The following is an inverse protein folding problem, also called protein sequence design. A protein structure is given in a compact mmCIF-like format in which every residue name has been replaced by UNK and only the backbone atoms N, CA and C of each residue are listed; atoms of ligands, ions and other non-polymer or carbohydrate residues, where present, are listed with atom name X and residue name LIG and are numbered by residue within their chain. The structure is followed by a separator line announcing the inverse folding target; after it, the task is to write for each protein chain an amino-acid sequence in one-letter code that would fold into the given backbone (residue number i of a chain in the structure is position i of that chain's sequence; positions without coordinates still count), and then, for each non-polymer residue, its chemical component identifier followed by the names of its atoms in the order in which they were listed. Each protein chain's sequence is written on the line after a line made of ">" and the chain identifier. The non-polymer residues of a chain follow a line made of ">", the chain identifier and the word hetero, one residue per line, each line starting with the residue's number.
data_IF_271985932658
#
_entry.id   IF_271985932658
#
_cell.length_a   1.000
_cell.length_b   1.000
_cell.length_c   1.000
_cell.angle_alpha   90.00
_cell.angle_beta   90.00
_cell.angle_gamma   90.00
#
_symmetry.space_group_name_H-M   'P 1'
#
loop_
_entity.id
_entity.type
_entity.pdbx_description
1 polymer ?
#
# COMPACT_ATOMS: atom_id res chain seq x y z
N UNK A 1 47.45 17.11 -17.41
CA UNK A 1 46.15 16.00 -17.89
C UNK A 1 44.88 16.47 -17.49
N UNK A 2 44.12 17.59 -18.37
CA UNK A 2 43.02 18.21 -17.91
C UNK A 2 41.81 17.30 -18.07
N UNK A 3 41.01 16.91 -17.13
CA UNK A 3 39.81 15.89 -17.78
C UNK A 3 38.82 17.18 -18.76
N UNK A 4 38.68 16.10 -19.90
CA UNK A 4 37.54 17.23 -20.49
C UNK A 4 35.93 17.42 -19.94
N UNK A 5 35.34 18.66 -20.03
CA UNK A 5 34.33 18.87 -19.65
C UNK A 5 33.18 17.90 -20.03
N UNK A 6 32.67 17.32 -19.14
CA UNK A 6 31.90 16.08 -19.12
C UNK A 6 30.68 16.93 -20.18
N UNK A 7 30.26 16.56 -21.58
CA UNK A 7 29.22 17.04 -22.55
C UNK A 7 27.83 16.54 -21.59
N UNK A 8 27.56 17.73 -20.49
CA UNK A 8 26.19 17.45 -20.24
C UNK A 8 25.25 17.25 -20.60
N UNK A 9 24.77 15.73 -21.76
CA UNK A 9 23.57 15.80 -22.35
C UNK A 9 22.60 16.16 -20.95
N UNK A 10 21.59 16.66 -21.28
CA UNK A 10 20.23 17.45 -20.60
C UNK A 10 19.91 16.45 -20.63
N UNK A 11 19.52 14.94 -19.55
CA UNK A 11 18.88 13.88 -19.28
C UNK A 11 17.24 14.79 -19.20
N UNK A 12 16.01 14.28 -19.77
CA UNK A 12 15.10 14.78 -20.26
C UNK A 12 14.35 14.91 -18.78
N UNK A 13 14.77 15.01 -17.50
CA UNK A 13 14.42 14.80 -16.20
C UNK A 13 14.91 15.73 -15.50
N UNK A 14 15.24 16.67 -15.63
CA UNK A 14 15.34 17.80 -14.44
C UNK A 14 14.03 18.76 -14.40
N UNK A 15 12.87 17.96 -14.78
CA UNK A 15 11.52 18.93 -14.52
C UNK A 15 11.10 18.89 -13.43
N UNK A 16 10.60 19.98 -12.86
CA UNK A 16 9.69 19.41 -11.66
C UNK A 16 8.52 18.72 -11.90
N UNK A 17 7.96 17.97 -10.82
CA UNK A 17 6.83 17.32 -11.13
C UNK A 17 5.32 18.33 -11.42
N UNK A 18 4.77 17.87 -12.52
CA UNK A 18 3.87 18.38 -13.05
C UNK A 18 2.64 18.33 -11.76
N UNK A 19 1.29 18.70 -12.46
CA UNK A 19 -0.02 18.29 -11.77
C UNK A 19 -0.45 17.45 -12.17
N UNK A 20 0.22 16.15 -12.67
CA UNK A 20 0.07 14.67 -13.46
C UNK A 20 0.17 14.30 -12.11
N UNK A 21 1.89 14.34 -12.15
CA UNK A 21 2.41 13.46 -10.93
C UNK A 21 2.13 13.92 -9.21
N UNK A 22 1.47 14.96 -8.85
CA UNK A 22 0.81 16.08 -7.89
C UNK A 22 -0.71 15.41 -7.20
N UNK A 23 -1.39 14.64 -8.62
CA UNK A 23 -2.22 13.99 -8.42
C UNK A 23 -2.40 12.61 -8.12
N UNK A 24 -1.38 11.97 -9.34
CA UNK A 24 -1.46 10.63 -9.11
C UNK A 24 -0.54 9.88 -8.18
N UNK A 25 0.26 10.30 -7.44
CA UNK A 25 1.44 10.47 -6.34
C UNK A 25 -0.05 9.67 -4.94
N UNK A 26 -0.72 11.00 -4.62
CA UNK A 26 -1.62 10.74 -3.39
C UNK A 26 -2.90 9.89 -3.65
N UNK A 27 -3.40 10.30 -4.97
CA UNK A 27 -4.27 9.33 -5.43
C UNK A 27 -4.28 7.85 -5.61
N UNK A 28 -2.54 7.24 -6.05
CA UNK A 28 -2.46 6.33 -5.76
C UNK A 28 -2.57 5.21 -3.79
N UNK A 29 -1.67 6.26 -3.26
CA UNK A 29 -1.94 6.19 -2.20
C UNK A 29 -3.18 6.08 -0.97
N UNK A 30 -4.09 6.49 -1.30
CA UNK A 30 -5.61 6.89 -1.34
C UNK A 30 -6.29 6.23 -1.49
N UNK A 31 -6.41 5.39 -2.71
CA UNK A 31 -6.45 3.91 -3.30
C UNK A 31 -5.87 2.78 -2.44
N UNK A 32 -4.33 2.77 -2.00
CA UNK A 32 -3.79 1.60 -1.06
C UNK A 32 -4.51 1.95 0.40
N UNK A 33 -4.55 2.89 1.01
CA UNK A 33 -5.23 3.28 1.87
C UNK A 33 -6.87 3.07 2.09
N UNK A 34 -7.78 3.10 1.14
CA UNK A 34 -9.19 2.33 0.99
C UNK A 34 -9.28 0.92 0.88
N UNK A 35 -7.90 0.44 -0.24
CA UNK A 35 -8.26 -0.95 -0.36
C UNK A 35 -7.76 -1.95 0.99
N UNK A 36 -6.83 -1.43 1.93
CA UNK A 36 -6.25 -2.22 2.74
C UNK A 36 -7.15 -2.14 3.93
N UNK A 37 -8.29 -0.99 4.63
CA UNK A 37 -8.89 -0.69 5.22
C UNK A 37 -10.24 -1.63 4.83
N UNK A 38 -10.91 -1.84 3.50
CA UNK A 38 -11.36 -2.59 3.14
C UNK A 38 -11.62 -4.00 3.31
N UNK A 39 -10.16 -4.51 3.23
CA UNK A 39 -9.64 -5.64 2.96
C UNK A 39 -9.43 -6.33 4.53
N UNK A 40 -8.67 -5.50 5.47
CA UNK A 40 -8.53 -5.51 7.11
C UNK A 40 -10.25 -5.37 7.99
N UNK A 41 -10.72 -5.05 7.23
CA UNK A 41 -12.65 -4.46 7.53
C UNK A 41 -13.11 -6.09 7.71
N UNK A 42 -13.35 -6.25 5.63
CA UNK A 42 -13.92 -7.30 5.55
C UNK A 42 -13.56 -8.91 6.46
N UNK A 43 -12.10 -9.15 5.82
CA UNK A 43 -11.69 -10.09 6.74
C UNK A 43 -11.59 -10.28 8.26
N UNK A 44 -11.80 -8.87 9.21
CA UNK A 44 -12.35 -9.14 10.38
C UNK A 44 -13.56 -9.61 10.76
N UNK A 45 -14.75 -9.11 9.46
CA UNK A 45 -15.57 -9.40 9.78
C UNK A 45 -16.15 -10.75 9.66
N UNK A 46 -15.83 -11.64 8.60
CA UNK A 46 -15.40 -12.68 8.18
C UNK A 46 -14.54 -13.91 9.49
N UNK A 47 -13.94 -13.54 10.56
CA UNK A 47 -12.71 -14.25 11.42
C UNK A 47 -13.83 -13.84 12.24
N UNK A 48 -14.63 -13.13 12.76
CA UNK A 48 -15.83 -13.18 13.47
C UNK A 48 -16.74 -14.17 13.81
N UNK A 49 -17.03 -14.82 12.23
CA UNK A 49 -17.88 -15.70 12.24
C UNK A 49 -17.41 -16.97 11.83
N UNK A 50 -15.83 -17.32 12.44
CA UNK A 50 -15.30 -18.63 12.56
C UNK A 50 -14.06 -18.74 10.89
N UNK A 51 -13.76 -17.29 10.53
CA UNK A 51 -13.28 -17.80 9.28
C UNK A 51 -13.75 -18.04 8.18
N UNK A 52 -14.80 -18.47 7.74
CA UNK A 52 -15.44 -19.13 6.40
C UNK A 52 -16.86 -18.52 6.76
N UNK A 53 -17.37 -18.40 5.46
CA UNK A 53 -18.79 -17.75 5.22
C UNK A 53 -19.13 -17.63 3.95
N UNK A 54 -20.54 -18.35 3.19
CA UNK A 54 -20.97 -18.09 2.07
C UNK A 54 -21.83 -17.31 2.20
N UNK A 55 -22.46 -16.95 0.83
CA UNK A 55 -23.75 -16.01 0.64
C UNK A 55 -24.22 -16.61 -0.90
N UNK A 56 -25.06 -16.98 -1.07
CA UNK A 56 -25.89 -17.68 -2.37
C UNK A 56 -25.37 -18.44 -3.34
N UNK A 57 -25.78 -19.14 -3.71
CA UNK A 57 -25.14 -20.51 -3.99
C UNK A 57 -27.03 -21.40 -4.52
N UNK A 58 -26.84 -22.68 -5.05
CA UNK A 58 -27.62 -23.84 -4.99
C UNK A 58 -27.68 -25.17 -3.90
N UNK A 59 -26.36 -24.87 -2.88
CA UNK A 59 -26.08 -25.61 -1.86
C UNK A 59 -26.55 -24.81 -0.61
N UNK A 60 -26.65 -25.85 0.56
CA UNK A 60 -26.89 -25.82 1.62
C UNK A 60 -25.31 -24.47 2.62
N UNK A 61 -25.87 -23.63 2.57
CA UNK A 61 -24.71 -22.79 3.43
C UNK A 61 -25.03 -22.92 5.00
N UNK A 62 -23.71 -23.68 5.35
CA UNK A 62 -23.82 -23.96 6.57
C UNK A 62 -23.01 -22.61 7.88
N UNK A 63 -22.69 -21.25 6.61
CA UNK A 63 -22.81 -20.07 7.70
C UNK A 63 -22.52 -19.34 6.76
N UNK A 64 -23.90 -18.73 7.11
CA UNK A 64 -24.26 -16.95 6.13
C UNK A 64 -23.06 -16.19 6.65
N UNK A 65 -22.50 -15.22 5.76
CA UNK A 65 -22.06 -14.09 5.92
C UNK A 65 -22.56 -12.99 5.94
N UNK A 66 -22.52 -12.25 7.39
CA UNK A 66 -22.35 -10.76 7.85
C UNK A 66 -22.49 -10.16 6.41
N UNK A 67 -24.13 -9.52 6.64
CA UNK A 67 -24.03 -8.62 6.14
C UNK A 67 -23.04 -7.58 5.61
N UNK A 68 -22.69 -6.89 4.59
CA UNK A 68 -21.87 -5.77 4.40
C UNK A 68 -20.31 -5.81 4.68
N UNK A 69 -20.32 -7.57 4.71
CA UNK A 69 -18.91 -8.18 4.61
C UNK A 69 -18.22 -8.76 2.73
N UNK A 70 -19.05 -8.66 2.10
CA UNK A 70 -18.86 -9.38 1.08
C UNK A 70 -18.44 -7.78 -0.49
N UNK A 71 -18.97 -6.70 0.06
CA UNK A 71 -18.55 -5.28 -0.94
C UNK A 71 -17.27 -4.65 -0.22
N UNK A 72 -16.71 -4.77 0.96
CA UNK A 72 -15.52 -4.29 1.24
C UNK A 72 -14.17 -5.75 0.51
N UNK A 73 -14.62 -6.95 0.55
CA UNK A 73 -13.26 -7.57 0.11
C UNK A 73 -13.63 -8.00 -0.82
N UNK A 74 -14.42 -7.71 -1.90
CA UNK A 74 -14.41 -7.42 -3.36
C UNK A 74 -13.85 -6.17 -4.17
N UNK A 75 -13.87 -5.18 -3.10
CA UNK A 75 -13.11 -3.90 -3.16
C UNK A 75 -11.36 -3.54 -3.39
N UNK A 76 -11.45 -4.67 -2.34
CA UNK A 76 -9.89 -4.36 -1.77
C UNK A 76 -8.93 -4.49 -2.69
N UNK A 77 -8.93 -5.78 -3.61
CA UNK A 77 -8.02 -6.23 -4.55
C UNK A 77 -7.86 -5.54 -5.49
N UNK A 78 -9.11 -5.00 -6.41
CA UNK A 78 -9.13 -3.82 -7.54
C UNK A 78 -8.79 -2.64 -6.97
N UNK A 79 -8.61 -2.20 -5.67
CA UNK A 79 -8.53 -0.97 -5.18
C UNK A 79 -6.92 -0.54 -5.31
N UNK A 80 -6.57 -1.61 -4.98
CA UNK A 80 -4.86 -1.89 -4.53
C UNK A 80 -4.41 -2.30 -6.04
N UNK A 81 -4.81 -2.79 -7.03
CA UNK A 81 -4.29 -3.19 -8.34
C UNK A 81 -4.27 -1.65 -9.04
N UNK A 82 -5.34 -1.00 -9.08
CA UNK A 82 -5.51 0.52 -9.36
C UNK A 82 -4.73 1.42 -8.81
N UNK A 83 -4.33 1.24 -7.58
CA UNK A 83 -3.55 2.38 -6.99
C UNK A 83 -1.82 1.90 -7.64
N UNK A 84 -1.23 0.45 -7.67
CA UNK A 84 0.03 0.35 -8.44
C UNK A 84 0.15 0.54 -9.66
N UNK A 85 -0.86 0.57 -10.63
CA UNK A 85 -1.30 1.17 -12.36
C UNK A 85 -1.33 2.89 -12.02
N UNK A 86 -1.75 3.01 -11.45
CA UNK A 86 -1.70 4.76 -11.08
C UNK A 86 -0.38 5.41 -10.83
N UNK A 87 0.29 5.07 -9.87
CA UNK A 87 1.23 4.59 -9.03
C UNK A 87 2.43 4.52 -10.46
N UNK A 88 2.18 4.02 -11.36
CA UNK A 88 3.59 3.24 -12.18
C UNK A 88 3.00 4.06 -13.10
N UNK A 89 2.11 4.16 -13.80
CA UNK A 89 1.67 4.88 -15.25
C UNK A 89 1.53 6.84 -14.76
N UNK A 90 1.23 6.91 -13.48
CA UNK A 90 0.63 8.66 -13.62
C UNK A 90 1.77 8.65 -12.91
N UNK A 91 1.89 8.60 -11.27
CA UNK A 91 3.38 8.90 -10.93
C UNK A 91 4.72 9.13 -11.23
N UNK A 92 4.87 7.98 -12.20
CA UNK A 92 5.94 7.85 -12.72
C UNK A 92 7.67 7.99 -12.07
N UNK A 93 7.56 7.29 -10.54
CA UNK A 93 8.77 7.28 -9.92
C UNK A 93 8.48 9.17 -8.91
N UNK A 94 7.57 9.86 -9.01
CA UNK A 94 7.72 10.69 -8.16
C UNK A 94 7.07 10.36 -6.46
N UNK A 95 7.35 10.74 -5.54
CA UNK A 95 7.22 9.90 -4.07
C UNK A 95 7.33 9.28 -4.14
N UNK A 96 7.04 8.17 -2.75
CA UNK A 96 6.91 7.20 -2.25
C UNK A 96 6.33 6.15 -3.81
N UNK A 97 7.37 4.88 -4.19
CA UNK A 97 6.53 4.23 -4.53
C UNK A 97 6.07 3.02 -4.83
N UNK A 98 4.41 3.44 -4.50
CA UNK A 98 3.24 2.01 -4.06
C UNK A 98 3.32 0.90 -4.70
N UNK A 99 4.04 0.67 -5.94
CA UNK A 99 4.34 -0.82 -6.40
C UNK A 99 5.81 -1.31 -5.78
N UNK A 100 6.48 -0.60 -4.84
CA UNK A 100 7.54 -1.35 -3.85
C UNK A 100 6.99 -1.56 -2.81
N UNK A 101 5.79 -1.61 -2.31
CA UNK A 101 5.40 -1.35 -1.28
C UNK A 101 4.03 -2.02 -0.82
N UNK A 102 2.88 -1.96 -2.21
CA UNK A 102 1.67 -2.67 -1.88
C UNK A 102 1.74 -3.95 -1.49
N UNK A 103 2.69 -5.12 -2.03
CA UNK A 103 3.06 -6.59 -1.38
C UNK A 103 2.97 -6.15 0.32
N UNK A 104 3.94 -5.85 0.85
CA UNK A 104 4.24 -5.28 2.22
C UNK A 104 2.68 -5.13 3.10
N UNK A 105 2.71 -4.30 2.19
CA UNK A 105 1.46 -3.43 3.08
C UNK A 105 0.23 -4.01 3.42
N UNK A 106 -0.10 -4.81 2.06
CA UNK A 106 -1.68 -5.94 1.66
C UNK A 106 -1.45 -7.39 2.84
N UNK A 107 0.04 -8.05 2.89
CA UNK A 107 0.29 -9.39 3.71
C UNK A 107 0.04 -8.60 4.81
N UNK A 108 1.08 -7.81 5.46
CA UNK A 108 1.68 -7.16 6.60
C UNK A 108 0.36 -6.75 7.25
N UNK A 109 -0.84 -6.31 7.11
CA UNK A 109 -2.24 -5.60 7.15
C UNK A 109 -3.19 -7.07 7.98
N UNK A 110 -3.16 -7.88 6.58
CA UNK A 110 -3.84 -8.98 6.65
C UNK A 110 -3.05 -10.07 7.98
N UNK A 111 -1.70 -10.15 8.01
CA UNK A 111 -0.94 -10.52 9.32
C UNK A 111 -1.22 -10.27 10.84
N UNK A 112 -1.51 -8.48 10.44
CA UNK A 112 -1.64 -8.07 12.28
C UNK A 112 -3.69 -8.41 12.29
N UNK A 113 -4.27 -7.63 11.51
CA UNK A 113 -5.50 -8.32 11.38
C UNK A 113 -5.88 -10.34 12.36
N UNK A 114 -4.90 -10.73 11.82
CA UNK A 114 -4.97 -12.46 12.12
C UNK A 114 -4.40 -11.97 13.31
N UNK A 115 -3.46 -11.60 14.48
CA UNK A 115 -3.11 -11.49 15.62
C UNK A 115 -3.86 -10.81 16.11
N UNK A 116 -4.54 -9.88 15.77
CA UNK A 116 -6.21 -8.82 16.64
C UNK A 116 -7.05 -10.09 16.52
N UNK A 117 -7.58 -10.75 15.78
CA UNK A 117 -8.42 -12.12 15.93
C UNK A 117 -7.95 -13.22 16.77
N UNK A 118 -6.85 -13.41 16.88
CA UNK A 118 -6.39 -14.58 17.69
C UNK A 118 -6.00 -14.30 19.47
N UNK A 119 -6.42 -12.51 19.92
CA UNK A 119 -6.25 -11.79 20.82
C UNK A 119 -7.92 -11.62 20.77
N UNK A 120 -8.52 -11.26 20.15
CA UNK A 120 -9.91 -10.79 20.65
C UNK A 120 -11.22 -11.78 20.49
N UNK A 121 -11.27 -12.88 20.05
CA UNK A 121 -12.24 -13.68 19.92
C UNK A 121 -11.32 -14.83 21.01
N UNK A 122 -12.77 -15.62 21.50
CA UNK A 122 -12.08 -16.27 23.28
C UNK A 122 -11.85 -17.64 23.06
N UNK A 123 -10.26 -18.03 22.15
CA UNK A 123 -9.66 -18.65 22.48
C UNK A 123 -8.57 -18.09 21.71
N UNK A 124 -6.95 -18.63 21.34
CA UNK A 124 -6.59 -18.12 20.62
C UNK A 124 -6.51 -19.67 19.45
N UNK A 125 -6.84 -19.25 18.45
CA UNK A 125 -7.04 -20.14 17.45
C UNK A 125 -5.85 -20.66 17.23
N UNK A 126 -4.82 -21.57 17.19
CA UNK A 126 -3.61 -21.41 16.50
C UNK A 126 -3.52 -21.86 15.44
N UNK A 127 -4.42 -21.22 14.30
CA UNK A 127 -4.66 -21.29 12.85
C UNK A 127 -4.49 -20.28 12.77
N UNK A 128 -5.41 -18.90 13.54
CA UNK A 128 -5.30 -17.76 13.25
C UNK A 128 -3.26 -17.07 13.96
N UNK A 129 -2.95 -17.79 14.72
CA UNK A 129 -1.52 -17.09 15.03
C UNK A 129 -0.76 -17.76 13.88
N UNK A 130 -0.83 -18.90 13.53
CA UNK A 130 -0.10 -19.47 12.60
C UNK A 130 0.03 -18.56 10.78
N UNK A 131 -1.37 -18.19 10.84
CA UNK A 131 -1.95 -17.39 9.75
C UNK A 131 -0.96 -16.01 9.93
N UNK A 132 -1.31 -15.36 10.88
CA UNK A 132 -0.37 -14.14 11.17
C UNK A 132 0.80 -13.91 10.93
N UNK A 133 1.79 -15.14 11.55
CA UNK A 133 3.29 -15.55 11.49
C UNK A 133 3.39 -15.40 10.05
N UNK A 134 2.55 -16.25 9.15
CA UNK A 134 2.99 -16.36 7.64
C UNK A 134 2.39 -15.19 6.74
N UNK A 135 1.48 -14.53 6.98
CA UNK A 135 1.28 -13.54 6.39
C UNK A 135 2.41 -12.25 6.93
N UNK A 136 2.90 -12.00 8.16
CA UNK A 136 4.11 -11.49 8.32
C UNK A 136 5.29 -12.01 7.27
N UNK A 137 5.33 -13.34 7.25
CA UNK A 137 6.74 -13.81 6.67
C UNK A 137 6.40 -13.23 5.32
N UNK A 138 5.86 -13.07 4.53
CA UNK A 138 5.35 -12.91 2.87
C UNK A 138 5.62 -11.31 3.15
N UNK A 139 4.56 -10.56 4.07
CA UNK A 139 5.12 -9.20 3.76
C UNK A 139 6.51 -8.80 4.23
N UNK A 140 7.47 -9.37 4.63
CA UNK A 140 8.70 -9.58 4.42
C UNK A 140 9.63 -9.58 3.08
N UNK A 141 9.19 -10.12 2.72
CA UNK A 141 9.95 -10.86 1.16
C UNK A 141 10.31 -9.72 0.41
N UNK A 142 9.57 -8.73 -0.03
CA UNK A 142 10.09 -7.28 -0.82
C UNK A 142 11.35 -6.57 0.53
N UNK A 143 11.98 -6.82 1.25
CA UNK A 143 12.29 -6.07 2.18
C UNK A 143 14.28 -5.84 1.67
N UNK A 144 14.51 -7.21 1.63
CA UNK A 144 15.90 -6.77 0.72
C UNK A 144 15.90 -6.29 -0.84
N UNK A 145 15.23 -6.58 -1.29
CA UNK A 145 14.84 -5.60 -2.86
C UNK A 145 14.45 -4.07 -2.18
N UNK A 146 13.86 -3.61 -1.49
CA UNK A 146 13.66 -2.38 -1.08
C UNK A 146 15.10 -1.67 -0.32
N UNK A 147 15.90 -2.29 0.20
CA UNK A 147 17.54 -2.24 1.38
C UNK A 147 18.37 -2.05 0.18
N UNK A 148 18.16 -2.85 -1.34
CA UNK A 148 19.35 -2.72 -2.32
C UNK A 148 18.56 -1.52 -3.01
N UNK A 149 17.58 -1.08 -3.38
CA UNK A 149 16.91 -0.27 -3.79
C UNK A 149 17.07 1.61 -3.07
N UNK A 150 17.97 1.06 -1.90
CA UNK A 150 17.76 2.41 -1.03
C UNK A 150 18.59 3.31 -1.65
N UNK A 151 18.53 5.37 -1.59
CA UNK A 151 17.20 5.37 -0.99
C UNK A 151 16.07 5.68 -2.09
N UNK A 152 16.66 5.29 -3.24
CA UNK A 152 14.84 5.50 -4.12
C UNK A 152 14.40 4.46 -4.25
N UNK A 153 14.02 3.14 -3.40
CA UNK A 153 12.93 2.39 -3.25
C UNK A 153 12.24 2.90 -2.36
N UNK A 154 12.76 4.31 -1.23
CA UNK A 154 11.36 4.99 -0.34
C UNK A 154 11.44 5.99 -0.65
N UNK A 155 11.80 6.72 -1.53
CA UNK A 155 11.61 8.24 -1.79
C UNK A 155 11.45 8.82 -3.08
N UNK A 156 11.33 7.42 -4.19
CA UNK A 156 10.89 7.61 -5.78
C UNK A 156 12.66 7.84 -5.99
N UNK A 157 12.58 8.11 -7.46
CA UNK A 157 13.50 8.44 -8.31
C UNK A 157 13.79 10.38 -8.46
N UNK A 158 13.14 10.69 -8.35
CA UNK A 158 12.92 12.38 -7.79
C UNK A 158 12.52 13.10 -7.16
N UNK A 159 13.19 14.56 -6.98
CA UNK A 159 13.10 15.35 -5.79
C UNK A 159 12.08 16.38 -6.29
N UNK A 160 11.57 16.95 -5.24
CA UNK A 160 11.08 18.33 -5.75
C UNK A 160 11.09 19.18 -7.09
N UNK A 161 12.40 19.56 -6.86
CA UNK A 161 13.22 20.31 -7.91
C UNK A 161 13.39 19.86 -9.44
N UNK A 162 12.73 18.66 -9.46
CA UNK A 162 12.72 17.84 -10.41
C UNK A 162 13.90 17.06 -10.54
N UNK A 163 15.32 17.39 -9.91
CA UNK A 163 16.09 16.64 -9.77
C UNK A 163 16.14 15.19 -9.71
N UNK A 164 17.32 14.20 -10.25
CA UNK A 164 17.50 12.66 -9.25
C UNK A 164 17.52 12.96 -7.87
N UNK A 165 16.87 11.64 -7.28
CA UNK A 165 17.33 11.19 -5.93
C UNK A 165 18.67 10.53 -6.43
N UNK A 166 19.80 11.59 -5.14
CA UNK A 166 20.97 10.38 -5.38
C UNK A 166 21.77 9.18 -4.28
N UNK A 167 22.55 9.24 -3.95
CA UNK A 167 22.69 8.35 -3.10
C UNK A 167 22.89 8.94 -1.58
N UNK A 168 22.51 10.05 -1.16
CA UNK A 168 22.49 10.86 -0.13
C UNK A 168 20.98 11.27 0.36
N UNK A 169 19.89 10.88 -0.50
CA UNK A 169 18.75 10.63 -0.19
C UNK A 169 17.87 11.95 -0.10
N UNK A 170 16.68 12.24 0.30
CA UNK A 170 16.00 13.49 -0.28
C UNK A 170 16.49 14.62 1.19
N UNK A 171 16.74 15.70 0.39
CA UNK A 171 17.01 17.19 1.47
C UNK A 171 15.54 16.55 2.59
N UNK A 172 15.60 17.19 3.98
CA UNK A 172 14.98 16.88 4.53
C UNK A 172 13.55 18.10 4.44
N UNK A 173 13.27 18.89 3.79
CA UNK A 173 12.13 19.90 3.27
C UNK A 173 11.58 18.79 2.65
N UNK A 174 11.84 18.32 1.25
CA UNK A 174 11.50 17.52 0.14
C UNK A 174 10.78 16.43 0.92
N UNK A 175 11.58 15.78 1.79
CA UNK A 175 10.87 14.53 2.97
C UNK A 175 9.79 14.95 3.20
N UNK A 176 9.85 15.84 4.09
CA UNK A 176 8.51 16.04 5.19
C UNK A 176 7.46 16.60 3.90
N UNK A 177 7.52 17.27 3.19
CA UNK A 177 6.20 17.38 2.08
C UNK A 177 5.77 16.26 1.43
N UNK A 178 7.18 15.14 0.99
CA UNK A 178 6.60 13.63 0.28
C UNK A 178 5.91 13.27 1.51
N UNK A 179 6.48 13.14 2.56
CA UNK A 179 6.08 12.01 4.02
C UNK A 179 4.54 12.78 3.98
N UNK A 180 4.71 14.04 4.29
CA UNK A 180 3.25 14.62 4.18
C UNK A 180 2.06 14.46 3.35
N UNK A 181 1.68 14.50 2.15
CA UNK A 181 1.36 13.81 1.47
C UNK A 181 1.11 12.56 1.11
N UNK A 182 2.17 11.60 1.04
CA UNK A 182 2.03 9.92 1.76
C UNK A 182 0.90 9.57 3.06
N UNK A 183 1.33 10.08 3.99
CA UNK A 183 0.54 10.02 4.81
C UNK A 183 -1.20 10.82 5.20
N UNK A 184 -1.10 11.57 4.73
CA UNK A 184 -2.61 12.40 4.56
C UNK A 184 -3.21 11.72 3.48
N UNK A 185 -2.98 11.50 2.38
CA UNK A 185 -3.70 10.65 1.25
C UNK A 185 -3.85 9.48 1.82
N UNK A 186 -2.98 8.46 1.98
CA UNK A 186 -3.10 7.42 2.67
C UNK A 186 -4.38 7.17 4.07
N UNK A 187 -4.55 8.21 5.08
CA UNK A 187 -5.09 8.15 5.90
C UNK A 187 -6.77 8.79 5.32
N UNK A 188 -6.72 9.61 4.08
CA UNK A 188 -7.66 10.53 3.68
C UNK A 188 -8.73 8.85 3.13
N UNK A 189 -7.78 8.30 2.28
CA UNK A 189 -8.10 6.87 1.67
C UNK A 189 -9.43 5.70 2.73
N UNK A 190 -8.23 5.34 3.84
CA UNK A 190 -8.70 5.08 4.82
C UNK A 190 -9.59 5.24 5.67
N UNK A 191 -10.19 6.63 6.16
CA UNK A 191 -10.95 7.24 6.51
C UNK A 191 -12.32 7.14 5.16
N UNK A 192 -12.46 6.92 4.26
CA UNK A 192 -13.07 7.11 3.03
C UNK A 192 -13.69 5.55 3.47
N UNK A 193 -13.04 4.59 3.22
CA UNK A 193 -13.24 3.44 3.40
C UNK A 193 -14.34 3.37 4.41
N UNK A 194 -13.79 3.50 5.91
CA UNK A 194 -14.56 3.32 7.13
C UNK A 194 -15.85 4.51 6.25
N UNK A 195 -16.21 5.37 5.80
CA UNK A 195 -17.22 5.77 5.88
C UNK A 195 -17.99 4.97 4.88
N UNK A 196 -17.47 4.31 4.51
CA UNK A 196 -17.95 3.52 2.98
C UNK A 196 -18.76 2.55 3.58
N UNK A 197 -18.31 2.17 4.35
CA UNK A 197 -17.85 0.42 4.86
C UNK A 197 -19.41 0.65 6.10
N UNK A 198 -19.69 1.89 7.04
CA UNK A 198 -20.16 1.81 7.98
C UNK A 198 -22.08 2.14 7.44
#
# INVERSE_FOLDING_TARGET
>A
MTEPPAIGVPTVRDTPPGIREWVCFPGAWALVGFGITCLVVGSSRVMAVGGYCAQGGPYEVAVACPTGSTGPVFAALPAVALAVLVGIFGARGFGVPVHGYFWSALFGAQGIAFFVAAAAHAGPTTGWIICGVVFVLVALLPAPLLAIGWPRAFFGRRRLDGRAVDHYGLPLPDAVVIGSAWAVSTAAGATLALWWIG
#
